data_IF_627076381055
#
_entry.id   IF_627076381055
#
_cell.length_a   1.000
_cell.length_b   1.000
_cell.length_c   1.000
_cell.angle_alpha   90.00
_cell.angle_beta   90.00
_cell.angle_gamma   90.00
#
_symmetry.space_group_name_H-M   'P 1'
#
loop_
_entity.id
_entity.type
_entity.pdbx_description
1 polymer ?
#
# COMPACT_ATOMS: atom_id res chain seq x y z
N UNK A 1 -0.66 -4.13 -21.51
CA UNK A 1 -0.79 -4.90 -20.15
C UNK A 1 -1.44 -3.73 -18.90
N UNK A 2 -2.89 -3.74 -19.16
CA UNK A 2 -2.13 -2.86 -17.73
C UNK A 2 -2.25 -3.42 -16.26
N UNK A 3 -1.18 -2.19 -15.93
CA UNK A 3 -0.62 -2.14 -14.32
C UNK A 3 -1.79 -1.79 -13.96
N UNK A 4 -2.77 -2.67 -13.24
CA UNK A 4 -3.50 -2.15 -12.01
C UNK A 4 -2.70 -1.68 -11.43
N UNK A 5 -3.28 -0.46 -10.94
CA UNK A 5 -3.15 0.44 -9.81
C UNK A 5 -3.22 0.35 -8.46
N UNK A 6 -2.08 -0.79 -8.05
CA UNK A 6 -3.04 -1.18 -6.49
C UNK A 6 -3.50 -0.17 -5.96
N UNK A 7 -4.06 0.49 -5.61
CA UNK A 7 -4.53 1.93 -4.75
C UNK A 7 -4.24 1.57 -3.06
N UNK A 8 -2.79 1.83 -2.36
CA UNK A 8 -2.51 1.72 -1.14
C UNK A 8 -3.12 2.37 -0.48
N UNK A 9 -4.02 3.60 0.10
CA UNK A 9 -4.75 4.44 0.39
C UNK A 9 -6.40 3.13 0.86
N UNK A 10 -6.73 2.97 -0.07
CA UNK A 10 -7.62 1.67 0.03
C UNK A 10 -7.34 0.13 0.51
N UNK A 11 -6.00 -0.17 1.30
CA UNK A 11 -5.39 -1.02 1.15
C UNK A 11 -5.77 -1.03 3.08
N UNK A 12 -6.12 -1.80 3.61
CA UNK A 12 -6.37 -2.35 5.12
C UNK A 12 -4.53 -2.22 6.07
N UNK A 13 -3.75 -3.30 4.98
CA UNK A 13 -2.61 -2.95 5.62
C UNK A 13 -1.90 -1.13 5.60
N UNK A 14 -2.01 -0.18 4.97
CA UNK A 14 -1.50 1.10 4.78
C UNK A 14 -2.07 1.69 6.19
N UNK A 15 -0.74 2.34 6.19
CA UNK A 15 -1.08 3.25 7.67
C UNK A 15 0.10 4.69 7.18
N UNK A 16 -0.29 6.25 7.93
CA UNK A 16 0.69 6.90 7.98
C UNK A 16 1.65 6.60 8.88
N UNK A 17 2.86 7.14 8.86
CA UNK A 17 3.38 7.02 10.34
C UNK A 17 3.57 8.66 10.34
N UNK A 18 4.25 8.71 11.41
CA UNK A 18 4.35 10.05 12.66
C UNK A 18 5.76 10.90 11.98
N UNK A 19 6.56 9.85 11.09
CA UNK A 19 7.70 10.80 10.72
C UNK A 19 7.47 11.36 9.43
N UNK A 20 7.32 12.79 8.86
CA UNK A 20 7.51 13.93 8.33
C UNK A 20 8.05 13.27 6.91
N UNK A 21 9.55 12.91 7.44
CA UNK A 21 10.57 11.75 5.75
C UNK A 21 10.00 11.06 4.99
N UNK A 22 9.29 10.04 5.85
CA UNK A 22 8.48 8.97 6.03
C UNK A 22 7.07 8.55 5.95
N UNK A 23 6.21 9.38 5.38
CA UNK A 23 4.67 9.70 6.10
C UNK A 23 4.11 8.25 5.78
N UNK A 24 4.58 7.24 4.81
CA UNK A 24 3.32 6.17 4.15
C UNK A 24 4.53 4.99 4.54
N UNK A 25 3.40 4.02 5.34
CA UNK A 25 3.84 2.92 5.96
C UNK A 25 2.96 1.76 5.14
N UNK A 26 3.42 0.35 5.32
CA UNK A 26 2.48 -0.39 5.13
C UNK A 26 3.01 -1.42 6.08
N UNK A 27 2.25 -2.24 6.58
CA UNK A 27 1.87 -3.10 7.65
C UNK A 27 2.34 -4.43 7.60
N UNK A 28 1.96 -4.87 6.71
CA UNK A 28 2.11 -6.01 5.95
C UNK A 28 3.77 -6.31 5.60
N UNK A 29 4.26 -5.86 5.06
CA UNK A 29 5.87 -5.51 4.54
C UNK A 29 6.55 -5.18 5.84
N UNK A 30 6.40 -4.32 6.68
CA UNK A 30 6.52 -3.78 7.83
C UNK A 30 7.80 -2.90 7.91
N UNK A 31 7.29 -1.97 5.92
CA UNK A 31 8.22 -0.82 6.06
C UNK A 31 7.75 0.54 5.59
N UNK A 32 8.23 2.09 5.80
CA UNK A 32 7.80 2.84 5.87
C UNK A 32 8.91 3.67 4.62
N UNK A 33 8.05 4.64 4.05
CA UNK A 33 8.77 5.23 2.89
C UNK A 33 8.50 6.32 2.43
N UNK A 34 8.73 7.57 2.02
CA UNK A 34 8.53 8.81 1.25
C UNK A 34 7.86 8.48 0.08
N UNK A 35 7.80 7.69 -0.47
CA UNK A 35 6.65 6.89 -1.80
C UNK A 35 5.10 6.13 -1.18
N UNK A 36 4.53 6.18 -2.16
CA UNK A 36 3.61 5.20 -1.66
C UNK A 36 4.12 3.85 -1.74
N UNK A 37 3.71 3.01 -0.99
CA UNK A 37 4.27 1.43 -0.57
C UNK A 37 3.82 0.69 -1.87
N UNK A 38 2.59 1.25 -2.73
CA UNK A 38 3.25 0.34 -3.98
C UNK A 38 4.23 0.58 -4.74
N UNK A 39 4.58 1.88 -5.33
CA UNK A 39 5.47 1.86 -5.88
C UNK A 39 7.03 1.17 -5.13
N UNK A 40 7.20 1.64 -3.77
CA UNK A 40 8.22 0.69 -2.98
C UNK A 40 8.14 -0.63 -3.25
N UNK A 41 6.95 -1.14 -2.75
CA UNK A 41 6.74 -2.97 -3.14
C UNK A 41 7.44 -3.44 -4.59
N UNK A 42 6.50 -2.51 -5.88
CA UNK A 42 6.69 -2.59 -7.14
C UNK A 42 8.08 -2.57 -7.56
N UNK A 43 9.13 -1.27 -7.12
CA UNK A 43 10.09 -1.40 -7.11
C UNK A 43 11.50 -2.44 -6.91
N UNK A 44 10.81 -2.64 -5.68
CA UNK A 44 11.54 -4.17 -4.85
C UNK A 44 11.24 -5.50 -5.35
N UNK A 45 9.62 -5.78 -5.46
CA UNK A 45 9.56 -7.10 -6.24
C UNK A 45 9.53 -7.48 -7.62
N UNK A 46 9.37 -5.82 -8.61
CA UNK A 46 9.38 -6.10 -9.94
C UNK A 46 8.05 -6.26 -10.44
N UNK A 47 6.73 -6.55 -9.52
CA UNK A 47 5.39 -6.82 -9.74
C UNK A 47 4.33 -5.97 -8.33
N UNK A 48 3.12 -5.90 -8.81
CA UNK A 48 2.20 -5.19 -7.89
C UNK A 48 2.58 -5.99 -6.61
N UNK A 49 2.04 -4.83 -5.52
CA UNK A 49 1.38 -5.60 -4.28
C UNK A 49 0.76 -7.08 -4.46
N UNK A 50 1.54 -8.17 -4.20
CA UNK A 50 0.39 -9.35 -3.97
C UNK A 50 -0.21 -9.41 -2.77
N UNK A 51 0.24 -8.84 -1.54
CA UNK A 51 -0.43 -8.49 -0.60
C UNK A 51 -1.34 -7.21 -0.10
N UNK A 52 -2.04 -6.97 -1.35
CA UNK A 52 -3.00 -6.10 -1.40
C UNK A 52 -3.96 -6.27 -0.92
N UNK A 53 -4.67 -5.94 0.36
CA UNK A 53 -6.19 -6.16 0.50
C UNK A 53 -6.54 -5.22 0.81
N UNK A 54 -8.12 -5.05 -0.06
CA UNK A 54 -8.82 -4.19 0.24
C UNK A 54 -9.54 -3.79 1.18
N UNK A 55 -9.47 -2.77 2.39
CA UNK A 55 -10.32 -2.38 3.10
C UNK A 55 -12.33 -3.00 3.00
N UNK A 56 -12.23 -3.71 3.31
CA UNK A 56 -13.69 -3.61 3.08
C UNK A 56 -14.71 -2.79 3.53
N UNK A 57 -15.43 -1.77 2.53
CA UNK A 57 -16.23 -1.42 2.52
C UNK A 57 -17.67 -2.55 2.79
N UNK A 58 -18.06 -2.61 3.79
CA UNK A 58 -19.43 -3.17 4.22
C UNK A 58 -20.44 -2.46 3.30
N UNK A 59 -20.81 -2.98 2.17
CA UNK A 59 -22.17 -2.42 1.63
C UNK A 59 -23.16 -3.96 2.22
N UNK A 60 -23.43 -3.64 3.21
CA UNK A 60 -24.82 -4.26 3.54
C UNK A 60 -25.78 -3.71 2.64
N UNK A 61 -26.34 -5.00 2.77
CA UNK A 61 -27.84 -5.25 1.17
C UNK A 61 -28.54 -4.16 2.26
#
# INVERSE_FOLDING_TARGET
MEQEKVNCLKCKHYFITYDARMPYGCKLFGFKGRQMPSVSVRQSSGNNCQGYDVKDKQNKP
#
